data_IF_150349175520
#
_entry.id   IF_150349175520
#
_cell.length_a   1.000
_cell.length_b   1.000
_cell.length_c   1.000
_cell.angle_alpha   90.00
_cell.angle_beta   90.00
_cell.angle_gamma   90.00
#
_symmetry.space_group_name_H-M   'P 1'
#
loop_
_entity.id
_entity.type
_entity.pdbx_description
1 polymer ?
#
# COMPACT_ATOMS: atom_id res chain seq x y z
N UNK A 1 21.70 104.06 36.86
CA UNK A 1 20.28 103.07 36.53
C UNK A 1 21.11 101.83 35.74
N UNK A 2 20.90 100.42 36.23
CA UNK A 2 21.66 99.75 35.43
C UNK A 2 20.37 98.63 35.65
N UNK A 3 19.91 98.04 34.53
CA UNK A 3 18.67 97.30 34.12
C UNK A 3 19.61 96.30 33.79
N UNK A 4 19.22 95.21 35.04
CA UNK A 4 18.85 93.58 34.43
C UNK A 4 18.14 93.04 33.73
N UNK A 5 18.70 92.40 32.49
CA UNK A 5 17.69 91.17 31.74
C UNK A 5 17.67 90.02 32.37
N UNK A 6 16.91 89.55 32.33
CA UNK A 6 16.89 87.85 33.26
C UNK A 6 16.50 86.96 31.86
N UNK A 7 17.46 86.56 30.75
CA UNK A 7 16.78 85.54 30.07
C UNK A 7 16.25 84.01 30.89
N UNK A 8 15.03 83.70 30.20
CA UNK A 8 14.28 82.76 30.73
C UNK A 8 14.46 81.26 29.56
N UNK A 9 15.17 80.47 29.94
CA UNK A 9 15.20 79.43 28.68
C UNK A 9 14.41 78.84 28.98
N UNK A 10 13.66 78.19 27.62
CA UNK A 10 12.86 77.20 28.01
C UNK A 10 13.54 76.30 26.97
N UNK A 11 13.56 75.23 28.25
CA UNK A 11 13.80 73.75 27.57
C UNK A 11 12.80 72.79 26.80
N UNK A 12 12.79 72.50 25.77
CA UNK A 12 12.16 71.18 25.17
C UNK A 12 12.42 70.70 25.25
N UNK A 13 11.30 69.79 26.25
CA UNK A 13 11.69 68.24 25.91
C UNK A 13 11.44 67.48 25.04
N UNK A 14 12.17 66.72 24.39
CA UNK A 14 11.97 66.23 23.39
C UNK A 14 10.83 64.49 23.62
N UNK A 15 9.81 64.46 23.14
CA UNK A 15 8.65 63.03 23.67
C UNK A 15 9.57 61.69 23.70
N UNK A 16 9.57 61.24 24.79
CA UNK A 16 10.13 59.90 24.73
C UNK A 16 9.44 59.21 23.54
N UNK A 17 10.40 58.15 23.05
CA UNK A 17 9.75 57.27 22.15
C UNK A 17 9.01 55.97 23.09
N UNK A 18 7.77 55.78 22.76
CA UNK A 18 7.36 54.49 23.61
C UNK A 18 7.75 53.27 22.96
N UNK A 19 8.15 52.45 23.72
CA UNK A 19 8.86 50.92 23.51
C UNK A 19 8.05 50.19 22.15
N UNK A 20 8.35 49.49 21.09
CA UNK A 20 8.03 49.24 20.14
C UNK A 20 7.88 47.72 21.18
N UNK A 21 6.46 47.56 20.85
CA UNK A 21 5.67 46.24 21.38
C UNK A 21 6.52 45.26 20.89
N UNK A 22 7.45 44.32 21.63
CA UNK A 22 8.18 43.07 20.86
C UNK A 22 6.66 42.53 20.06
N UNK A 23 6.51 41.78 19.09
CA UNK A 23 5.60 41.37 18.52
C UNK A 23 6.21 39.38 19.20
N UNK A 24 5.15 39.18 20.49
CA UNK A 24 5.24 38.48 20.38
C UNK A 24 3.95 37.13 19.83
N UNK A 25 4.94 36.15 18.61
CA UNK A 25 3.84 35.43 17.96
C UNK A 25 2.82 34.51 18.78
N UNK A 26 1.78 35.43 18.13
CA UNK A 26 0.28 34.60 18.86
C UNK A 26 0.20 33.56 18.55
N UNK A 27 -0.21 32.74 19.16
CA UNK A 27 -0.60 30.91 19.51
C UNK A 27 -1.79 30.82 17.77
N UNK A 28 -1.41 30.22 17.39
CA UNK A 28 -2.32 30.06 15.86
C UNK A 28 -3.55 29.79 16.43
N UNK A 29 -4.44 30.69 15.75
CA UNK A 29 -6.24 30.40 16.48
C UNK A 29 -6.52 28.67 16.32
N UNK A 30 -7.62 28.20 16.70
CA UNK A 30 -8.25 27.08 16.37
C UNK A 30 -8.46 26.83 15.14
N UNK A 31 -8.67 27.60 14.36
CA UNK A 31 -9.01 27.66 13.03
C UNK A 31 -7.73 27.10 11.83
N UNK A 32 -6.60 28.13 12.13
CA UNK A 32 -5.50 27.56 11.81
C UNK A 32 -5.02 26.22 11.89
N UNK A 33 -5.12 26.03 12.93
CA UNK A 33 -4.39 24.70 13.54
C UNK A 33 -5.55 23.27 12.86
N UNK A 34 -6.85 23.47 12.27
CA UNK A 34 -7.69 22.63 11.87
C UNK A 34 -7.48 22.80 10.46
N UNK A 35 -7.09 23.99 9.63
CA UNK A 35 -6.77 23.90 8.63
C UNK A 35 -5.40 23.15 8.22
N UNK A 36 -4.61 23.60 8.96
CA UNK A 36 -3.19 23.14 9.36
C UNK A 36 -3.20 21.16 9.22
N UNK A 37 -3.60 20.74 10.00
CA UNK A 37 -3.56 19.26 10.28
C UNK A 37 -4.47 18.91 9.30
N UNK A 38 -5.90 19.22 8.70
CA UNK A 38 -6.73 18.81 8.07
C UNK A 38 -5.78 18.68 5.94
N UNK A 39 -5.01 20.15 5.86
CA UNK A 39 -3.87 19.78 4.62
C UNK A 39 -3.04 18.80 4.66
N UNK A 40 -2.81 18.12 5.68
CA UNK A 40 -1.31 17.02 5.61
C UNK A 40 -1.99 15.68 5.97
N UNK A 41 -3.49 15.63 6.21
CA UNK A 41 -4.38 14.38 6.30
C UNK A 41 -4.29 13.62 5.29
N UNK A 42 -3.97 12.05 4.91
CA UNK A 42 -3.79 11.37 3.73
C UNK A 42 -4.49 10.34 4.18
N UNK A 43 -5.51 9.77 3.37
CA UNK A 43 -5.90 8.53 3.50
C UNK A 43 -5.46 7.18 2.27
N UNK A 44 -5.61 6.40 3.12
CA UNK A 44 -4.72 5.19 2.93
C UNK A 44 -5.80 3.98 2.77
N UNK A 45 -6.21 3.66 1.52
CA UNK A 45 -7.46 2.24 1.26
C UNK A 45 -6.11 0.96 1.58
N UNK A 46 -6.29 0.56 2.46
CA UNK A 46 -5.80 -0.72 2.58
C UNK A 46 -6.38 -2.22 1.99
N UNK A 47 -7.14 -2.71 2.71
CA UNK A 47 -8.03 -3.73 2.33
C UNK A 47 -8.65 -4.65 3.49
N UNK A 48 -9.05 -5.49 4.00
CA UNK A 48 -10.01 -6.62 4.58
C UNK A 48 -9.22 -6.16 5.91
N UNK A 49 -9.40 -6.38 6.95
CA UNK A 49 -8.90 -6.24 8.23
C UNK A 49 -7.49 -6.84 9.00
N UNK A 50 -8.22 -8.32 8.17
CA UNK A 50 -7.17 -9.73 8.40
C UNK A 50 -5.97 -9.88 7.33
N UNK A 51 -5.98 -8.91 6.51
CA UNK A 51 -5.47 -8.75 5.40
C UNK A 51 -3.95 -8.43 5.28
N UNK A 52 -3.30 -8.34 4.45
CA UNK A 52 -1.91 -8.16 4.55
C UNK A 52 -1.88 -6.27 3.88
N UNK A 53 -2.67 -6.08 3.27
CA UNK A 53 -2.72 -4.81 2.51
C UNK A 53 -3.36 -3.71 3.66
N UNK A 54 -4.33 -4.06 5.16
CA UNK A 54 -4.62 -3.09 6.12
C UNK A 54 -3.35 -2.86 6.99
N UNK A 55 -2.38 -4.54 6.94
CA UNK A 55 -1.14 -4.69 8.23
C UNK A 55 -0.39 -3.52 7.22
N UNK A 56 0.22 -3.07 6.42
CA UNK A 56 1.00 -1.91 5.43
C UNK A 56 0.46 -1.07 5.60
N UNK A 57 -0.73 -0.82 5.37
CA UNK A 57 -0.89 0.76 5.77
C UNK A 57 -0.92 1.15 7.11
N UNK A 58 -1.24 0.37 7.97
CA UNK A 58 -1.46 0.41 9.26
C UNK A 58 0.24 1.02 9.80
N UNK A 59 1.15 0.45 9.48
CA UNK A 59 2.80 0.52 9.41
C UNK A 59 3.17 1.42 9.53
N UNK A 60 2.86 2.13 7.56
CA UNK A 60 2.74 3.05 7.11
C UNK A 60 2.76 4.28 8.28
N UNK A 61 1.13 4.17 8.35
CA UNK A 61 0.61 5.18 9.30
C UNK A 61 1.38 5.36 10.32
N UNK A 62 2.26 4.02 11.23
CA UNK A 62 2.76 4.28 12.22
C UNK A 62 3.88 5.50 12.32
N UNK A 63 4.75 4.85 11.19
CA UNK A 63 6.07 5.49 11.29
C UNK A 63 6.01 6.98 10.67
N UNK A 64 4.97 7.15 9.63
CA UNK A 64 4.83 8.59 8.96
C UNK A 64 4.31 9.60 9.94
N UNK A 65 3.21 9.13 10.90
CA UNK A 65 2.73 10.22 11.76
C UNK A 65 3.51 10.66 13.14
N UNK A 66 4.80 10.05 13.19
CA UNK A 66 5.69 10.02 14.10
C UNK A 66 6.22 11.72 13.20
N UNK A 67 5.81 11.95 12.75
CA UNK A 67 6.39 13.66 12.11
C UNK A 67 4.82 14.17 12.52
N UNK A 68 4.94 15.82 11.96
CA UNK A 68 3.81 16.81 12.33
C UNK A 68 3.23 16.58 10.84
N UNK A 69 3.59 16.54 10.04
CA UNK A 69 3.38 17.27 8.40
C UNK A 69 2.34 16.51 8.08
N UNK A 70 2.57 15.64 8.17
CA UNK A 70 1.24 14.27 7.63
C UNK A 70 0.54 13.56 8.00
N UNK A 71 -0.81 13.29 8.65
CA UNK A 71 -1.10 11.91 9.20
C UNK A 71 -1.48 11.43 8.13
N UNK A 72 -1.40 9.84 8.30
CA UNK A 72 -2.07 9.30 7.26
C UNK A 72 -3.19 8.31 8.00
N UNK A 73 -4.19 8.23 7.56
CA UNK A 73 -5.11 7.79 7.71
C UNK A 73 -5.64 6.18 7.12
N UNK A 74 -5.42 5.25 8.09
CA UNK A 74 -5.34 3.93 6.97
C UNK A 74 -7.28 3.13 6.80
N UNK A 75 -7.50 3.39 5.97
CA UNK A 75 -9.14 3.26 5.72
C UNK A 75 -9.25 1.18 5.09
N UNK A 76 -10.11 0.83 6.39
CA UNK A 76 -10.47 -0.52 5.80
C UNK A 76 -11.51 -0.67 4.47
N UNK A 77 -10.76 -1.65 3.40
CA UNK A 77 -12.20 -2.12 2.20
C UNK A 77 -12.33 -3.14 2.08
N UNK A 78 -12.71 -3.61 1.15
CA UNK A 78 -12.88 -5.00 0.49
C UNK A 78 -11.69 -5.46 -0.29
N UNK A 79 -10.90 -4.46 -0.80
CA UNK A 79 -9.83 -4.98 -1.36
C UNK A 79 -9.23 -4.26 -2.76
N UNK A 80 -8.47 -4.43 -3.54
CA UNK A 80 -7.56 -4.02 -4.51
C UNK A 80 -8.67 -3.39 -5.32
N UNK A 81 -9.31 -4.29 -6.15
CA UNK A 81 -10.89 -3.05 -7.18
C UNK A 81 -11.41 -1.89 -6.54
N UNK A 82 -11.95 -2.18 -5.10
CA UNK A 82 -12.74 -0.85 -4.68
C UNK A 82 -11.77 0.13 -4.31
N UNK A 83 -10.82 -0.55 -4.14
CA UNK A 83 -9.11 0.56 -3.49
C UNK A 83 -9.08 1.33 -5.15
N UNK A 84 -8.98 0.69 -6.13
CA UNK A 84 -9.08 1.71 -7.87
C UNK A 84 -10.11 2.52 -7.26
N UNK A 85 -11.35 2.25 -7.49
CA UNK A 85 -12.64 2.80 -7.42
C UNK A 85 -12.53 4.17 -6.69
N UNK A 86 -12.27 3.76 -5.34
CA UNK A 86 -12.08 4.73 -4.48
C UNK A 86 -10.94 6.04 -4.63
N UNK A 87 -9.74 5.21 -5.53
CA UNK A 87 -8.70 6.60 -6.11
C UNK A 87 -9.28 7.20 -7.11
N UNK A 88 -9.99 6.60 -7.90
CA UNK A 88 -11.20 7.29 -8.62
C UNK A 88 -11.77 8.67 -8.54
N UNK A 89 -12.64 8.30 -7.51
CA UNK A 89 -14.15 8.58 -7.43
C UNK A 89 -14.33 9.22 -5.74
N UNK A 90 -13.46 8.70 -4.94
CA UNK A 90 -14.07 8.66 -3.25
C UNK A 90 -13.26 9.94 -2.50
N UNK A 91 -13.08 10.42 -2.40
CA UNK A 91 -13.13 12.24 -1.45
C UNK A 91 -12.64 11.77 -0.05
N UNK A 92 -11.04 12.06 -0.39
CA UNK A 92 -10.35 11.49 0.85
C UNK A 92 -9.59 10.43 0.81
N UNK A 93 -9.72 9.75 -0.08
CA UNK A 93 -8.39 8.57 -0.34
C UNK A 93 -7.74 9.23 -1.27
N UNK A 94 -6.51 9.78 -0.81
CA UNK A 94 -5.37 9.78 -1.70
C UNK A 94 -4.42 8.80 -2.28
N UNK A 95 -4.16 7.81 -1.26
CA UNK A 95 -3.82 6.70 -1.72
C UNK A 95 -4.55 5.81 -1.45
N UNK A 96 -4.19 4.66 -2.05
CA UNK A 96 -4.47 3.01 -2.05
C UNK A 96 -3.65 1.48 -2.55
N UNK A 97 -3.59 0.77 -1.75
CA UNK A 97 -2.84 -0.62 -1.80
C UNK A 97 -3.59 -1.15 -3.02
N UNK A 98 -2.97 -1.40 -4.17
CA UNK A 98 -3.64 -2.13 -5.14
C UNK A 98 -2.93 -3.18 -5.33
N UNK A 99 -3.09 -4.38 -6.29
CA UNK A 99 -2.56 -5.41 -7.15
C UNK A 99 -3.01 -5.10 -8.82
N UNK A 100 -1.71 -4.48 -9.04
CA UNK A 100 -1.54 -4.41 -10.54
C UNK A 100 -2.50 -4.64 -11.92
N UNK A 101 -2.92 -6.24 -11.50
CA UNK A 101 -3.81 -6.85 -12.49
C UNK A 101 -5.53 -6.09 -12.58
N UNK A 102 -5.62 -5.50 -11.14
CA UNK A 102 -6.97 -4.70 -10.53
C UNK A 102 -7.51 -3.42 -11.43
N UNK A 103 -6.57 -3.15 -12.04
CA UNK A 103 -6.74 -1.93 -13.12
C UNK A 103 -7.30 -2.49 -14.29
N UNK A 104 -7.07 -3.66 -14.88
CA UNK A 104 -7.34 -4.00 -15.96
C UNK A 104 -9.38 -4.25 -15.82
N UNK A 105 -9.98 -4.13 -14.64
CA UNK A 105 -11.12 -4.15 -14.47
C UNK A 105 -11.98 -2.93 -14.85
N UNK A 106 -11.23 -1.85 -14.55
CA UNK A 106 -11.54 -0.32 -15.24
C UNK A 106 -11.34 0.10 -16.61
N UNK A 107 -10.45 -1.19 -17.19
CA UNK A 107 -9.84 -0.19 -18.44
C UNK A 107 -10.87 -0.16 -19.58
N UNK A 108 -12.46 -0.58 -19.68
CA UNK A 108 -13.67 -0.42 -20.60
C UNK A 108 -14.21 0.75 -20.09
N UNK A 109 -14.09 1.28 -18.89
CA UNK A 109 -15.00 2.34 -17.70
C UNK A 109 -13.97 3.80 -17.88
N UNK A 110 -12.86 3.43 -17.71
CA UNK A 110 -11.82 4.50 -17.63
C UNK A 110 -10.79 4.55 -18.61
N UNK A 111 -11.11 4.89 -20.18
CA UNK A 111 -9.93 5.04 -21.03
C UNK A 111 -8.67 5.78 -20.10
N UNK A 112 -7.34 4.39 -20.53
CA UNK A 112 -6.07 5.30 -20.12
C UNK A 112 -6.00 5.19 -18.68
N UNK A 113 -6.51 4.05 -17.98
CA UNK A 113 -6.41 3.86 -16.36
C UNK A 113 -5.22 3.97 -16.25
N UNK A 114 -3.64 3.28 -16.64
CA UNK A 114 -2.82 2.84 -16.57
C UNK A 114 -1.99 4.53 -16.24
N UNK A 115 -2.67 5.60 -17.12
CA UNK A 115 -2.14 7.15 -16.99
C UNK A 115 -2.60 7.63 -16.01
N UNK A 116 -3.44 7.03 -15.13
CA UNK A 116 -4.65 8.10 -14.45
C UNK A 116 -4.37 7.26 -12.63
N UNK A 117 -4.04 6.22 -12.73
CA UNK A 117 -2.93 5.70 -11.80
C UNK A 117 -1.72 5.57 -11.94
N UNK A 118 -1.18 5.99 -10.83
CA UNK A 118 0.23 5.60 -10.73
C UNK A 118 0.82 5.16 -9.48
N UNK A 119 2.50 4.75 -9.71
CA UNK A 119 2.59 3.53 -8.06
C UNK A 119 3.28 4.60 -7.81
N UNK A 120 3.60 4.77 -6.18
CA UNK A 120 4.65 5.59 -5.35
C UNK A 120 5.63 4.53 -5.11
N UNK A 121 5.43 3.04 -4.86
CA UNK A 121 6.38 2.07 -4.69
C UNK A 121 5.91 0.73 -4.52
N UNK A 122 6.96 -0.34 -5.05
CA UNK A 122 6.58 -1.89 -5.27
C UNK A 122 6.32 -2.27 -3.58
N UNK A 123 5.21 -2.95 -3.24
CA UNK A 123 5.33 -3.66 -1.60
C UNK A 123 6.02 -4.60 -1.75
N UNK A 124 4.79 -5.72 -2.15
CA UNK A 124 5.30 -6.85 -1.65
C UNK A 124 4.44 -7.75 -3.37
N UNK A 125 4.90 -8.93 -3.56
CA UNK A 125 4.05 -10.13 -4.28
C UNK A 125 2.86 -10.25 -3.47
N UNK A 126 1.91 -10.22 -4.18
CA UNK A 126 1.00 -11.65 -3.33
C UNK A 126 0.99 -13.05 -4.26
N UNK A 127 1.47 -13.70 -3.23
CA UNK A 127 1.78 -15.08 -4.11
C UNK A 127 0.00 -15.71 -4.54
N UNK A 128 -0.29 -16.25 -5.08
CA UNK A 128 -1.43 -17.41 -5.86
C UNK A 128 -1.12 -18.74 -4.67
N UNK A 129 -1.98 -19.18 -3.98
CA UNK A 129 -2.09 -20.06 -3.26
C UNK A 129 -3.80 -20.99 -3.76
N UNK A 130 -3.59 -21.77 -3.95
CA UNK A 130 -4.47 -22.47 -4.38
C UNK A 130 -4.26 -23.83 -3.81
N UNK A 131 -4.58 -23.94 -2.44
CA UNK A 131 -5.15 -25.11 -1.15
C UNK A 131 -6.27 -25.82 -1.71
N UNK A 132 -5.78 -27.61 -1.56
CA UNK A 132 -7.04 -28.37 -1.86
C UNK A 132 -7.12 -29.26 -1.06
N UNK A 133 -8.09 -30.51 -1.13
CA UNK A 133 -8.31 -31.42 -0.35
C UNK A 133 -7.17 -32.40 -1.29
N UNK A 134 -7.33 -33.90 -0.11
CA UNK A 134 -6.55 -34.61 -0.47
C UNK A 134 -6.61 -35.47 -1.71
N UNK A 135 -7.48 -35.87 -2.22
CA UNK A 135 -8.30 -36.35 -3.28
C UNK A 135 -8.08 -35.64 -4.73
N UNK A 136 -7.51 -33.75 -4.85
CA UNK A 136 -7.17 -33.49 -5.84
C UNK A 136 -5.74 -33.28 -5.82
N UNK A 137 -5.32 -33.73 -7.48
CA UNK A 137 -3.94 -33.85 -7.92
C UNK A 137 -3.01 -33.43 -8.44
N UNK A 138 -4.24 -32.55 -9.27
CA UNK A 138 -3.67 -31.52 -10.44
C UNK A 138 -4.77 -30.36 -10.57
N UNK A 139 -4.59 -29.18 -11.10
CA UNK A 139 -5.18 -28.33 -11.83
C UNK A 139 -6.66 -28.60 -12.44
N UNK A 140 -5.95 -29.95 -13.28
CA UNK A 140 -7.20 -30.59 -14.13
C UNK A 140 -8.11 -30.67 -13.43
N UNK A 141 -8.14 -31.72 -11.99
CA UNK A 141 -8.85 -32.37 -11.28
C UNK A 141 -10.12 -31.05 -10.70
N UNK A 142 -9.97 -29.87 -10.38
CA UNK A 142 -10.86 -28.94 -10.38
C UNK A 142 -12.00 -28.49 -11.38
N UNK A 143 -11.65 -29.13 -12.79
CA UNK A 143 -12.58 -28.69 -13.38
C UNK A 143 -13.82 -28.96 -12.89
N UNK A 144 -14.84 -27.93 -12.86
CA UNK A 144 -16.62 -28.38 -12.86
C UNK A 144 -16.59 -28.63 -11.55
N UNK A 145 -15.67 -28.36 -9.77
CA UNK A 145 -15.55 -28.57 -8.75
C UNK A 145 -16.18 -26.82 -8.31
N UNK A 146 -16.11 -27.21 -6.79
CA UNK A 146 -16.44 -25.82 -6.41
C UNK A 146 -15.24 -25.06 -5.71
N UNK A 147 -14.77 -24.16 -6.23
CA UNK A 147 -13.96 -23.10 -5.87
C UNK A 147 -14.04 -22.00 -4.98
N UNK A 148 -13.39 -21.97 -3.91
CA UNK A 148 -13.57 -20.40 -3.14
C UNK A 148 -12.53 -19.71 -3.63
N UNK A 149 -13.15 -18.13 -4.22
CA UNK A 149 -12.48 -17.75 -4.21
C UNK A 149 -12.41 -15.57 -3.54
N UNK A 150 -12.68 -16.22 -2.01
CA UNK A 150 -13.15 -15.10 -1.57
C UNK A 150 -14.35 -14.09 -1.44
N UNK A 151 -14.42 -13.02 -0.78
CA UNK A 151 -15.45 -12.47 -0.77
C UNK A 151 -14.79 -11.52 -2.04
N UNK A 152 -16.08 -10.83 -2.83
CA UNK A 152 -16.23 -9.46 -4.09
C UNK A 152 -15.56 -8.70 -3.27
N UNK A 153 -14.36 -8.28 -4.49
CA UNK A 153 -13.55 -7.03 -4.21
C UNK A 153 -12.13 -7.50 -3.77
N UNK A 154 -12.02 -8.76 -3.07
CA UNK A 154 -10.48 -9.11 -2.80
C UNK A 154 -9.61 -9.38 -4.17
N UNK A 155 -8.07 -9.42 -3.93
CA UNK A 155 -7.48 -9.71 -4.88
C UNK A 155 -7.88 -11.83 -5.11
N UNK A 156 -8.19 -12.27 -4.26
CA UNK A 156 -8.41 -13.37 -4.21
C UNK A 156 -9.55 -13.67 -5.46
N UNK A 157 -11.20 -12.70 -5.58
CA UNK A 157 -12.15 -12.83 -6.29
C UNK A 157 -12.24 -12.21 -7.58
N UNK A 158 -11.10 -11.56 -7.97
CA UNK A 158 -10.48 -11.06 -9.11
C UNK A 158 -9.62 -11.75 -9.95
N UNK A 159 -8.06 -11.38 -9.39
CA UNK A 159 -6.90 -12.39 -10.28
C UNK A 159 -7.23 -13.90 -9.94
N UNK A 160 -8.00 -14.53 -9.05
CA UNK A 160 -8.47 -15.77 -9.20
C UNK A 160 -8.93 -16.46 -9.91
N UNK A 161 -10.24 -15.65 -10.43
CA UNK A 161 -10.95 -16.15 -11.76
C UNK A 161 -10.32 -16.22 -13.05
N UNK A 162 -9.80 -15.04 -12.92
CA UNK A 162 -8.68 -14.76 -14.45
C UNK A 162 -7.51 -15.64 -14.32
N UNK A 163 -6.79 -15.96 -13.74
CA UNK A 163 -6.24 -16.75 -13.48
C UNK A 163 -6.25 -18.59 -13.83
N UNK A 164 -7.48 -18.77 -13.14
CA UNK A 164 -8.33 -19.61 -13.60
C UNK A 164 -8.14 -20.00 -15.00
N UNK A 165 -9.20 -18.61 -15.71
CA UNK A 165 -9.47 -18.66 -17.40
C UNK A 165 -8.16 -19.00 -18.11
N UNK A 166 -6.98 -18.18 -17.33
CA UNK A 166 -5.89 -17.86 -18.48
C UNK A 166 -5.26 -19.94 -18.12
N UNK A 167 -5.39 -20.54 -17.12
CA UNK A 167 -5.70 -21.48 -17.09
C UNK A 167 -6.07 -22.86 -17.99
N UNK A 168 -7.26 -22.27 -18.26
CA UNK A 168 -7.80 -23.06 -19.03
C UNK A 168 -8.92 -23.98 -17.97
N UNK A 169 -8.90 -23.92 -16.75
CA UNK A 169 -9.83 -24.63 -15.99
C UNK A 169 -10.87 -23.82 -15.39
N UNK A 170 -11.93 -24.29 -15.98
CA UNK A 170 -13.26 -24.14 -15.96
C UNK A 170 -14.02 -24.98 -14.42
N UNK A 171 -14.31 -23.88 -13.24
CA UNK A 171 -14.99 -24.29 -12.20
C UNK A 171 -15.96 -23.60 -11.47
N UNK A 172 -16.66 -24.21 -10.42
CA UNK A 172 -17.83 -23.19 -10.35
C UNK A 172 -17.32 -22.53 -8.67
N UNK A 173 -17.61 -21.52 -9.56
CA UNK A 173 -16.71 -20.03 -8.34
C UNK A 173 -17.58 -19.45 -6.98
N UNK A 174 -17.09 -19.66 -6.19
CA UNK A 174 -17.60 -19.13 -4.87
C UNK A 174 -17.09 -18.32 -4.75
N UNK A 175 -17.95 -17.30 -3.70
CA UNK A 175 -17.71 -15.78 -3.35
C UNK A 175 -17.96 -16.04 -1.85
N UNK A 176 -17.11 -16.48 -0.76
CA UNK A 176 -17.77 -16.81 0.87
C UNK A 176 -16.02 -16.40 1.30
N UNK A 177 -16.47 -15.43 2.52
CA UNK A 177 -14.70 -15.57 3.51
C UNK A 177 -14.67 -16.57 3.86
N UNK A 178 -12.81 -16.47 3.73
CA UNK A 178 -12.09 -17.49 3.85
C UNK A 178 -12.42 -18.42 4.87
N UNK A 179 -12.31 -17.80 6.11
CA UNK A 179 -12.64 -19.04 7.52
C UNK A 179 -13.94 -19.44 7.49
N UNK A 180 -15.05 -19.35 6.43
CA UNK A 180 -15.90 -20.37 6.50
C UNK A 180 -15.71 -21.21 5.24
N UNK A 181 -14.93 -21.03 4.20
CA UNK A 181 -14.78 -21.55 3.18
C UNK A 181 -13.59 -22.76 3.64
N UNK A 182 -12.85 -22.26 4.54
CA UNK A 182 -11.70 -23.53 4.80
C UNK A 182 -12.39 -24.47 5.65
N UNK A 183 -13.43 -24.19 6.78
CA UNK A 183 -14.67 -25.31 7.19
C UNK A 183 -15.45 -25.83 5.95
N UNK A 184 -15.39 -25.23 5.07
CA UNK A 184 -16.38 -26.10 3.86
C UNK A 184 -15.23 -26.92 3.20
N UNK A 185 -14.11 -26.70 2.89
CA UNK A 185 -12.87 -27.48 2.76
C UNK A 185 -12.69 -28.79 3.43
N UNK A 186 -12.79 -28.42 4.81
CA UNK A 186 -12.57 -29.58 5.78
C UNK A 186 -13.50 -30.95 5.26
N UNK A 187 -14.83 -30.08 5.39
CA UNK A 187 -15.97 -31.41 5.35
C UNK A 187 -16.30 -31.12 4.00
N UNK A 188 -15.16 -31.03 2.92
CA UNK A 188 -15.52 -31.63 1.62
C UNK A 188 -16.95 -31.04 0.94
N UNK A 189 -16.85 -29.84 1.27
CA UNK A 189 -18.19 -29.34 0.36
C UNK A 189 -17.74 -28.36 -1.08
N UNK A 190 -16.32 -28.28 -0.67
CA UNK A 190 -15.47 -27.32 -1.83
C UNK A 190 -14.31 -28.42 -1.91
N UNK A 191 -13.98 -27.97 -3.38
CA UNK A 191 -12.26 -28.83 -3.45
C UNK A 191 -11.15 -27.84 -3.40
N UNK A 192 -11.75 -26.74 -3.24
CA UNK A 192 -10.25 -25.71 -3.37
C UNK A 192 -11.00 -24.35 -2.69
N UNK A 193 -9.34 -23.79 -1.87
CA UNK A 193 -10.06 -21.91 -1.78
C UNK A 193 -8.47 -21.41 -2.03
N UNK A 194 -8.66 -20.42 -2.91
CA UNK A 194 -7.54 -19.53 -3.83
C UNK A 194 -7.27 -18.34 -2.65
N UNK A 195 -5.97 -18.43 -2.29
CA UNK A 195 -5.38 -16.97 -1.65
C UNK A 195 -5.04 -16.29 -2.64
N UNK A 196 -4.95 -14.98 -2.71
CA UNK A 196 -3.90 -13.99 -3.40
C UNK A 196 -3.85 -12.98 -2.46
N UNK A 197 -2.26 -13.21 -1.64
CA UNK A 197 -1.67 -12.60 -0.63
C UNK A 197 -0.51 -12.69 -0.38
N UNK A 198 0.08 -11.93 0.14
CA UNK A 198 1.71 -11.99 0.88
C UNK A 198 1.55 -13.27 1.39
N UNK A 199 2.89 -14.40 1.69
CA UNK A 199 3.14 -15.34 1.96
C UNK A 199 3.92 -14.94 3.09
N UNK A 200 4.09 -16.03 4.47
CA UNK A 200 2.95 -16.91 4.81
C UNK A 200 1.54 -16.29 5.54
N UNK A 201 1.07 -17.26 5.19
CA UNK A 201 -0.54 -16.71 5.27
C UNK A 201 -1.40 -17.40 6.67
N UNK A 202 -1.45 -16.73 7.75
CA UNK A 202 -1.43 -17.42 9.26
C UNK A 202 -2.73 -18.47 8.92
N UNK A 203 -4.11 -19.06 8.45
CA UNK A 203 -4.52 -20.56 8.27
C UNK A 203 -3.47 -21.35 7.66
N UNK A 204 -2.65 -21.51 7.12
CA UNK A 204 -1.77 -22.56 6.77
C UNK A 204 -0.31 -22.58 7.29
N UNK A 205 -0.35 -21.64 8.47
CA UNK A 205 0.52 -21.50 9.02
C UNK A 205 0.10 -22.44 10.86
N UNK A 206 -0.65 -21.55 11.16
CA UNK A 206 -1.79 -22.01 12.65
C UNK A 206 -2.35 -23.00 12.83
N UNK A 207 -2.84 -23.04 11.14
CA UNK A 207 -3.86 -24.08 11.18
C UNK A 207 -3.15 -25.74 11.06
N UNK A 208 -4.36 -26.68 11.50
CA UNK A 208 -4.36 -28.22 12.05
C UNK A 208 -4.86 -28.15 10.48
N UNK A 209 -3.77 -28.81 9.80
CA UNK A 209 -4.16 -29.73 8.48
C UNK A 209 -3.76 -31.16 7.70
N UNK A 210 -5.03 -32.26 7.95
CA UNK A 210 -4.91 -33.20 7.94
C UNK A 210 -3.75 -33.81 6.96
N UNK A 211 -3.35 -34.97 7.01
CA UNK A 211 -2.46 -35.64 5.98
C UNK A 211 -3.11 -35.78 4.27
N UNK A 212 -2.38 -34.86 3.34
CA UNK A 212 -2.77 -34.79 2.06
C UNK A 212 -3.36 -33.65 2.20
N UNK A 213 -3.97 -32.61 2.60
CA UNK A 213 -4.03 -31.15 2.18
C UNK A 213 -2.72 -30.70 1.79
N UNK A 214 -3.32 -30.12 0.80
CA UNK A 214 -2.44 -29.27 0.06
C UNK A 214 -2.22 -28.47 -1.31
N UNK A 215 -0.97 -27.90 -1.31
CA UNK A 215 -0.83 -26.87 -2.43
C UNK A 215 -0.70 -27.43 -3.62
N UNK A 216 -1.25 -26.50 -5.34
CA UNK A 216 -1.06 -27.07 -6.10
C UNK A 216 -0.53 -26.14 -6.96
N UNK A 217 0.73 -26.69 -7.58
CA UNK A 217 1.47 -26.22 -8.12
C UNK A 217 1.21 -24.90 -9.57
N UNK A 218 1.79 -23.77 -9.99
CA UNK A 218 1.08 -23.03 -10.64
C UNK A 218 2.54 -22.24 -11.82
N UNK A 219 3.09 -23.31 -12.93
CA UNK A 219 4.13 -22.99 -13.22
C UNK A 219 3.89 -21.41 -14.29
N UNK A 220 5.15 -20.64 -13.84
CA UNK A 220 5.12 -18.88 -14.34
C UNK A 220 5.43 -19.52 -16.19
N UNK A 221 4.55 -18.68 -17.03
CA UNK A 221 4.69 -18.76 -18.47
C UNK A 221 4.23 -17.74 -19.57
N UNK A 222 4.58 -17.25 -20.37
CA UNK A 222 3.77 -16.76 -21.31
C UNK A 222 2.72 -15.46 -21.12
N UNK A 223 1.59 -17.06 -20.99
CA UNK A 223 0.18 -16.41 -20.58
C UNK A 223 0.28 -15.27 -19.24
N UNK A 224 1.49 -15.40 -18.61
CA UNK A 224 1.15 -14.49 -17.04
C UNK A 224 2.08 -13.54 -17.41
N UNK A 225 2.82 -13.40 -18.53
CA UNK A 225 4.15 -11.93 -18.55
C UNK A 225 3.26 -10.62 -18.22
N UNK A 226 2.33 -10.21 -18.49
CA UNK A 226 1.76 -9.50 -18.53
C UNK A 226 1.82 -8.59 -17.36
N UNK A 227 1.41 -9.56 -16.16
CA UNK A 227 0.76 -8.66 -14.69
C UNK A 227 1.70 -9.34 -13.85
N UNK A 228 2.01 -10.74 -13.92
CA UNK A 228 2.29 -11.50 -12.67
C UNK A 228 3.69 -11.77 -13.43
N UNK A 229 4.47 -12.16 -11.95
CA UNK A 229 5.93 -12.85 -11.72
C UNK A 229 5.78 -14.27 -11.41
N UNK A 230 7.09 -14.90 -11.61
CA UNK A 230 7.55 -16.26 -11.10
C UNK A 230 7.45 -15.84 -9.63
N UNK A 231 6.95 -17.22 -9.11
CA UNK A 231 7.14 -17.20 -7.08
C UNK A 231 6.38 -18.74 -7.00
N UNK A 232 7.32 -18.98 -5.72
CA UNK A 232 7.15 -19.84 -4.96
C UNK A 232 6.78 -20.11 -3.71
N UNK A 233 6.56 -21.05 -3.05
CA UNK A 233 5.62 -21.29 -1.42
C UNK A 233 6.70 -22.42 -1.57
N UNK A 234 7.40 -21.79 0.13
CA UNK A 234 8.54 -22.42 0.84
C UNK A 234 8.36 -23.28 1.76
N UNK A 235 8.59 -24.29 2.11
CA UNK A 235 8.93 -25.17 3.33
C UNK A 235 9.28 -24.11 4.45
N UNK A 236 9.78 -23.28 4.68
CA UNK A 236 10.08 -22.21 5.35
C UNK A 236 8.74 -21.06 6.05
N UNK A 237 8.03 -21.01 4.42
CA UNK A 237 6.95 -20.44 4.72
C UNK A 237 5.66 -20.96 5.40
N UNK A 238 5.77 -22.42 5.25
CA UNK A 238 4.64 -23.54 5.50
C UNK A 238 5.34 -24.63 6.04
N UNK A 239 6.02 -24.72 6.93
CA UNK A 239 6.92 -26.13 7.37
C UNK A 239 5.57 -27.27 7.89
N UNK A 240 4.43 -27.08 7.98
CA UNK A 240 3.44 -28.20 8.38
C UNK A 240 2.79 -28.61 6.88
N UNK A 241 3.00 -28.17 6.02
CA UNK A 241 2.54 -28.36 4.67
C UNK A 241 3.37 -28.45 3.21
N UNK A 242 5.08 -28.23 3.61
CA UNK A 242 5.87 -28.26 2.41
C UNK A 242 7.07 -28.94 3.17
N UNK A 243 7.37 -30.39 2.45
CA UNK A 243 9.03 -30.62 3.35
C UNK A 243 10.19 -30.25 3.25
N UNK A 244 10.32 -30.36 4.35
CA UNK A 244 12.11 -29.83 4.01
C UNK A 244 12.80 -29.69 2.72
N UNK A 245 12.96 -28.73 2.27
CA UNK A 245 14.00 -28.77 0.95
C UNK A 245 13.06 -28.98 -0.21
N UNK A 246 11.77 -28.96 -0.02
CA UNK A 246 10.49 -28.79 -1.28
C UNK A 246 9.78 -27.44 -1.60
N UNK A 247 9.96 -27.33 -2.42
CA UNK A 247 9.15 -25.78 -2.69
C UNK A 247 8.18 -26.12 -3.64
N UNK A 248 7.13 -25.09 -3.95
CA UNK A 248 5.63 -25.16 -4.28
C UNK A 248 5.74 -24.32 -5.59
N UNK A 249 5.79 -23.81 -6.90
CA UNK A 249 5.78 -23.28 -8.17
C UNK A 249 4.73 -22.56 -7.96
N UNK A 250 4.81 -20.90 -8.03
CA UNK A 250 3.54 -19.97 -8.32
C UNK A 250 3.76 -19.23 -9.00
N UNK A 251 2.85 -18.27 -9.02
CA UNK A 251 2.74 -17.13 -9.75
C UNK A 251 2.70 -15.79 -8.36
N UNK A 252 3.15 -14.82 -8.65
CA UNK A 252 2.45 -13.57 -7.82
C UNK A 252 2.16 -12.44 -8.40
N UNK A 253 1.25 -11.68 -7.87
CA UNK A 253 1.28 -10.35 -8.71
C UNK A 253 1.48 -9.31 -8.08
N UNK A 254 2.27 -8.36 -8.96
CA UNK A 254 2.70 -7.15 -7.69
C UNK A 254 1.92 -6.38 -7.09
N UNK A 255 1.70 -6.24 -6.13
CA UNK A 255 1.25 -5.11 -5.16
C UNK A 255 1.98 -4.09 -5.08
N UNK A 256 1.18 -2.92 -4.99
CA UNK A 256 1.71 -1.27 -4.82
C UNK A 256 0.81 -0.18 -4.38
N UNK A 257 1.42 0.39 -3.49
CA UNK A 257 0.95 1.82 -3.05
C UNK A 257 0.83 2.88 -4.06
N UNK A 258 -0.43 3.04 -4.29
CA UNK A 258 -0.94 3.85 -5.84
C UNK A 258 -1.47 5.14 -5.55
N UNK A 259 -1.54 6.02 -6.00
CA UNK A 259 -1.91 7.06 -5.84
C UNK A 259 -2.73 7.48 -7.17
N UNK A 260 -3.60 8.23 -7.15
CA UNK A 260 -4.20 8.92 -9.03
C UNK A 260 -2.94 9.62 -9.10
N UNK A 261 -3.24 10.00 -10.66
CA UNK A 261 -2.11 10.60 -11.46
C UNK A 261 -1.99 12.45 -11.00
N UNK A 262 -2.18 13.03 -9.95
CA UNK A 262 -2.88 14.49 -9.41
C UNK A 262 -1.90 15.73 -10.84
N UNK A 263 -2.01 16.60 -10.98
CA UNK A 263 -1.19 17.56 -11.85
C UNK A 263 -0.50 17.72 -10.76
N UNK A 264 0.63 18.23 -11.15
CA UNK A 264 2.33 19.28 -10.46
C UNK A 264 0.99 20.69 -9.74
N UNK A 265 1.19 21.04 -8.96
CA UNK A 265 0.88 22.36 -8.17
C UNK A 265 -0.64 22.02 -7.81
N UNK A 266 -1.38 20.95 -7.70
CA UNK A 266 -2.90 20.71 -7.34
C UNK A 266 -2.46 20.72 -6.09
N UNK A 267 -3.43 21.19 -5.07
CA UNK A 267 -3.44 20.57 -3.31
C UNK A 267 -2.96 19.26 -3.53
N UNK A 268 -3.66 18.54 -3.87
CA UNK A 268 -3.97 16.86 -4.00
C UNK A 268 -2.77 16.15 -4.17
N UNK A 269 -1.78 16.69 -5.31
CA UNK A 269 -0.24 16.64 -5.80
C UNK A 269 0.55 17.31 -4.53
N UNK A 270 0.59 17.89 -4.39
CA UNK A 270 1.24 18.85 -2.57
C UNK A 270 1.06 17.85 -1.57
N UNK A 271 0.24 17.77 -1.46
CA UNK A 271 -0.37 16.20 -0.29
C UNK A 271 0.10 14.87 -0.21
N UNK A 272 0.30 14.31 -1.71
CA UNK A 272 0.71 13.08 -1.53
C UNK A 272 1.97 13.40 -1.79
N UNK A 273 2.53 14.59 -2.36
CA UNK A 273 4.77 14.65 -2.42
C UNK A 273 5.02 15.25 -1.24
N UNK A 274 4.10 15.32 -0.29
CA UNK A 274 4.46 15.60 1.52
C UNK A 274 4.65 14.24 1.83
N UNK A 275 4.14 13.12 1.55
CA UNK A 275 3.36 11.94 2.11
C UNK A 275 5.10 11.19 1.60
N UNK A 276 5.50 11.29 0.24
CA UNK A 276 6.27 10.90 0.01
C UNK A 276 7.78 11.23 0.38
N UNK A 277 7.86 12.32 0.46
CA UNK A 277 9.12 13.30 1.58
C UNK A 277 9.29 12.09 2.96
N UNK A 278 7.95 12.27 3.37
CA UNK A 278 8.07 11.66 5.38
C UNK A 278 8.03 10.56 4.86
N UNK A 279 7.30 9.65 3.82
CA UNK A 279 7.33 7.94 4.09
C UNK A 279 8.53 7.57 3.54
N UNK A 280 9.43 7.98 2.78
CA UNK A 280 10.72 7.36 2.64
C UNK A 280 11.76 7.93 3.00
N UNK A 281 11.71 9.12 3.68
CA UNK A 281 12.37 9.83 4.76
C UNK A 281 12.56 9.04 5.79
N UNK A 282 11.84 8.09 6.23
CA UNK A 282 11.31 7.18 7.29
C UNK A 282 10.98 5.65 7.23
N UNK A 283 11.61 5.34 5.54
CA UNK A 283 10.94 3.77 5.08
C UNK A 283 12.09 2.67 6.39
N UNK A 284 13.42 3.15 6.24
CA UNK A 284 14.13 2.18 7.25
C UNK A 284 13.86 1.80 8.68
N UNK A 285 12.76 2.70 8.92
CA UNK A 285 12.36 2.07 10.44
C UNK A 285 11.45 1.40 10.32
N UNK A 286 10.72 0.77 9.39
CA UNK A 286 9.95 -0.24 8.73
C UNK A 286 10.72 -1.46 8.95
N UNK A 287 12.01 -1.37 8.34
CA UNK A 287 12.75 -2.81 8.67
C UNK A 287 13.52 -3.14 10.07
N UNK A 288 13.34 -2.54 11.40
CA UNK A 288 12.95 -2.87 12.40
C UNK A 288 12.11 -3.69 12.67
N UNK A 289 12.53 -4.58 13.99
CA UNK A 289 11.96 -5.25 15.04
C UNK A 289 10.68 -5.07 15.05
N UNK A 290 9.15 -5.61 14.90
CA UNK A 290 7.75 -5.11 15.17
C UNK A 290 7.46 -4.39 14.03
N UNK A 291 7.33 -4.87 12.75
CA UNK A 291 7.25 -4.49 11.55
C UNK A 291 6.95 -5.96 10.73
N UNK A 292 6.31 -5.70 9.30
CA UNK A 292 6.39 -6.94 8.87
C UNK A 292 7.99 -7.36 8.52
N UNK A 293 8.22 -8.37 8.46
CA UNK A 293 9.69 -8.68 7.82
C UNK A 293 9.45 -8.23 6.28
N UNK A 294 8.57 -8.01 5.30
CA UNK A 294 9.19 -8.21 3.82
C UNK A 294 9.05 -6.64 3.77
N UNK A 295 8.84 -5.82 4.53
CA UNK A 295 9.82 -4.47 4.89
C UNK A 295 11.22 -4.31 4.54
N UNK A 296 11.91 -5.51 4.51
CA UNK A 296 13.27 -5.55 4.66
C UNK A 296 13.56 -5.98 2.88
N UNK A 297 12.87 -6.26 1.93
CA UNK A 297 13.17 -7.39 0.91
C UNK A 297 12.61 -5.34 -0.22
N UNK A 298 11.91 -5.05 0.73
CA UNK A 298 11.63 -3.12 -0.26
C UNK A 298 13.08 -2.52 -0.45
N UNK A 299 12.64 -2.28 -1.84
CA UNK A 299 13.79 -1.60 -2.87
C UNK A 299 12.90 -0.17 -3.48
N UNK A 300 13.18 0.97 -2.66
CA UNK A 300 12.36 1.96 -3.71
C UNK A 300 12.92 2.43 -5.05
N UNK A 301 14.11 1.62 -5.39
CA UNK A 301 14.45 2.22 -7.04
C UNK A 301 13.59 1.14 -7.75
N UNK A 302 13.31 -0.31 -7.23
CA UNK A 302 11.79 -1.50 -7.97
C UNK A 302 10.96 -0.74 -8.90
N UNK A 303 10.90 -0.63 -10.51
CA UNK A 303 9.65 -0.28 -11.22
C UNK A 303 8.98 -1.27 -10.72
N UNK A 304 7.63 -1.06 -11.57
CA UNK A 304 6.79 -2.26 -11.61
C UNK A 304 5.72 -2.45 -12.84
N UNK A 305 6.39 -3.28 -13.47
CA UNK A 305 5.69 -3.30 -14.96
C UNK A 305 4.65 -2.62 -15.26
N UNK A 306 4.39 -2.17 -16.24
CA UNK A 306 2.41 -1.75 -16.77
C UNK A 306 2.05 -0.11 -15.62
N UNK A 307 2.77 0.19 -15.06
CA UNK A 307 2.73 1.10 -14.24
C UNK A 307 3.68 1.98 -14.25
N UNK A 308 3.04 3.41 -14.37
CA UNK A 308 4.12 4.58 -14.40
C UNK A 308 4.26 4.71 -13.06
N UNK A 309 5.50 5.53 -12.36
CA UNK A 309 6.05 5.87 -10.88
C UNK A 309 5.50 7.43 -10.81
N UNK A 310 4.81 7.41 -9.52
CA UNK A 310 4.65 9.14 -9.11
C UNK A 310 5.55 10.23 -9.24
N UNK A 311 5.34 11.29 -9.97
CA UNK A 311 6.62 12.06 -10.53
C UNK A 311 7.10 12.57 -8.99
N UNK A 312 6.76 12.84 -7.72
CA UNK A 312 7.58 13.21 -6.32
C UNK A 312 8.43 11.91 -6.10
N UNK A 313 7.80 10.74 -6.16
CA UNK A 313 8.43 9.55 -5.57
C UNK A 313 9.69 9.13 -6.38
N UNK A 314 9.26 9.30 -7.89
CA UNK A 314 11.06 9.23 -8.97
C UNK A 314 11.63 10.38 -8.44
N UNK A 315 11.47 11.67 -8.58
CA UNK A 315 12.00 12.93 -7.81
C UNK A 315 12.96 12.39 -6.87
N UNK A 316 12.44 12.15 -6.21
CA UNK A 316 13.09 11.94 -4.25
C UNK A 316 14.16 11.01 -4.52
N UNK A 317 14.07 9.57 -5.62
CA UNK A 317 14.51 8.65 -5.47
C UNK A 317 16.18 8.96 -5.85
N UNK A 318 16.04 9.91 -7.29
CA UNK A 318 17.05 10.45 -8.29
C UNK A 318 17.71 11.64 -7.21
N UNK A 319 17.32 12.36 -6.52
CA UNK A 319 17.87 13.28 -5.50
C UNK A 319 18.79 12.21 -4.45
N UNK A 320 18.31 11.54 -4.08
CA UNK A 320 18.85 10.84 -2.92
C UNK A 320 19.87 9.67 -3.54
N UNK A 321 19.76 9.35 -4.97
CA UNK A 321 20.63 8.31 -5.47
C UNK A 321 22.04 9.17 -6.38
N UNK A 322 21.63 9.99 -6.46
CA UNK A 322 23.13 11.29 -6.49
C UNK A 322 23.71 11.80 -5.26
N UNK A 323 23.19 11.99 -4.27
CA UNK A 323 23.97 12.01 -2.87
C UNK A 323 24.92 11.44 -2.45
N UNK A 324 24.17 9.62 -1.96
CA UNK A 324 24.93 8.72 -2.05
C UNK A 324 26.39 8.45 -3.05
N UNK A 325 25.72 8.58 -4.29
CA UNK A 325 27.36 8.08 -5.14
C UNK A 325 28.26 9.52 -4.88
N UNK A 326 28.23 10.66 -4.85
CA UNK A 326 28.75 11.26 -4.39
C UNK A 326 29.57 11.67 -3.17
N UNK A 327 29.16 10.97 -2.06
CA UNK A 327 29.87 10.35 -0.84
C UNK A 327 30.64 9.64 -0.74
N UNK A 328 30.39 8.12 -1.87
CA UNK A 328 31.09 7.25 -1.72
C UNK A 328 32.61 7.20 -3.00
N UNK A 329 32.45 8.98 -3.06
CA UNK A 329 33.54 9.32 -4.34
C UNK A 329 34.44 10.58 -3.75
N UNK A 330 34.32 10.60 -2.70
CA UNK A 330 35.24 10.85 -1.74
C UNK A 330 35.42 10.53 -0.48
#
# INVERSE_FOLDING_TARGET
>A
MTAFIVAIGFSTASPAQSPKKEDVPRAPSEQQIRERVNAGTVGLAGGLLEGAPIRFATEIARVVNEGDKVHVLPIVTRGPTENVNDLLYLKGVDLAIINTDSLDEYKTQVPQIQQRIVSIISLFPSELHIFVRPEIRSLADLAGKKVNFNTQGTAAAYSGPLIFSRLGVNVDKMFIPHPAALEQLRRGEIAAVVFITSKPVDPFVKGKWDNGFKFLPVEFGPKFSDYYVASSLEATDYPNLIAKGESIATIAVPTVLASYNWRPETPRYRRVERFVEEFFGRVEKLKSPGFDPKWKDMDLKRGVPGIERFRAAQNWIDRNSSVKQSEMSR
#
